data_IF_266131550487
#
_entry.id   IF_266131550487
#
_cell.length_a   1.000
_cell.length_b   1.000
_cell.length_c   1.000
_cell.angle_alpha   90.00
_cell.angle_beta   90.00
_cell.angle_gamma   90.00
#
_symmetry.space_group_name_H-M   'P 1'
#
loop_
_entity.id
_entity.type
_entity.pdbx_description
1 polymer ?
#
# COMPACT_ATOMS: atom_id res chain seq x y z
N UNK A 1 -10.39 21.69 35.85
CA UNK A 1 -9.78 20.00 36.22
C UNK A 1 -10.60 19.29 34.75
N UNK A 2 -10.02 18.15 34.24
CA UNK A 2 -10.47 18.07 33.27
C UNK A 2 -11.03 16.23 33.70
N UNK A 3 -12.07 16.12 34.07
CA UNK A 3 -12.17 14.30 35.04
C UNK A 3 -13.05 14.21 33.61
N UNK A 4 -12.94 12.79 34.12
CA UNK A 4 -13.49 11.57 32.81
C UNK A 4 -13.20 12.05 31.01
N UNK A 5 -12.01 12.72 31.42
CA UNK A 5 -11.79 12.93 29.24
C UNK A 5 -11.01 11.66 28.50
N UNK A 6 -12.24 11.29 27.86
CA UNK A 6 -12.05 9.76 27.12
C UNK A 6 -11.05 9.74 25.99
N UNK A 7 -11.25 11.14 25.17
CA UNK A 7 -10.71 11.39 23.78
C UNK A 7 -10.41 12.64 23.75
N UNK A 8 -9.53 12.90 22.66
CA UNK A 8 -9.29 14.20 22.20
C UNK A 8 -9.85 14.54 21.39
N UNK A 9 -10.63 16.13 21.84
CA UNK A 9 -10.59 16.98 20.57
C UNK A 9 -10.27 16.96 19.35
N UNK A 10 -9.00 17.36 19.49
CA UNK A 10 -8.50 18.19 18.38
C UNK A 10 -8.47 19.45 17.90
N UNK A 11 -8.76 20.25 19.02
CA UNK A 11 -9.81 21.47 18.32
C UNK A 11 -10.74 21.29 17.67
N UNK A 12 -11.50 20.58 17.51
CA UNK A 12 -12.47 20.24 16.38
C UNK A 12 -13.86 20.13 17.24
N UNK A 13 -14.77 20.49 16.45
CA UNK A 13 -16.30 20.06 16.59
C UNK A 13 -16.69 18.47 16.39
N UNK A 14 -17.92 18.26 17.03
CA UNK A 14 -17.63 16.49 17.03
C UNK A 14 -18.43 16.48 15.14
N UNK A 15 -18.59 16.93 14.69
CA UNK A 15 -19.12 16.21 13.28
C UNK A 15 -17.37 16.33 12.39
N UNK A 16 -17.30 17.52 12.24
CA UNK A 16 -15.81 17.70 11.87
C UNK A 16 -14.74 16.49 12.15
N UNK A 17 -14.59 16.28 13.71
CA UNK A 17 -13.70 15.05 14.04
C UNK A 17 -14.12 13.90 13.53
N UNK A 18 -15.31 13.81 13.50
CA UNK A 18 -15.65 11.98 13.10
C UNK A 18 -15.72 12.38 11.40
N UNK A 19 -15.57 12.87 10.82
CA UNK A 19 -15.31 12.92 9.48
C UNK A 19 -13.77 12.94 8.94
N UNK A 20 -13.11 13.98 9.97
CA UNK A 20 -11.68 13.47 9.51
C UNK A 20 -11.10 12.26 10.31
N UNK A 21 -11.77 11.60 11.29
CA UNK A 21 -11.01 10.31 11.59
C UNK A 21 -11.80 9.14 10.35
N UNK A 22 -12.84 9.32 9.69
CA UNK A 22 -13.53 8.31 9.11
C UNK A 22 -12.55 8.83 7.57
N UNK A 23 -12.17 10.02 7.22
CA UNK A 23 -11.29 9.90 6.62
C UNK A 23 -9.53 9.26 6.53
N UNK A 24 -9.19 9.70 7.40
CA UNK A 24 -8.36 9.21 8.31
C UNK A 24 -8.02 7.47 7.61
N UNK A 25 -8.89 6.68 8.37
CA UNK A 25 -9.03 5.73 8.17
C UNK A 25 -9.35 4.90 7.34
N UNK A 26 -10.02 5.22 6.66
CA UNK A 26 -10.01 4.93 5.03
C UNK A 26 -8.83 5.11 4.44
N UNK A 27 -7.84 5.96 4.50
CA UNK A 27 -6.41 5.99 3.79
C UNK A 27 -5.61 5.33 4.47
N UNK A 28 -6.14 4.75 5.64
CA UNK A 28 -4.97 3.94 6.65
C UNK A 28 -5.25 2.69 5.94
N UNK A 29 -6.28 2.48 5.20
CA UNK A 29 -7.09 0.76 5.38
C UNK A 29 -6.70 0.67 3.60
N UNK A 30 -6.54 1.49 2.77
CA UNK A 30 -6.04 1.99 1.51
C UNK A 30 -5.00 1.45 1.72
N UNK A 31 -4.13 2.35 2.10
CA UNK A 31 -2.55 2.95 1.90
C UNK A 31 -1.24 1.91 3.04
N UNK A 32 -2.37 1.55 4.39
CA UNK A 32 -1.47 0.82 4.99
C UNK A 32 -0.33 1.21 5.92
N UNK A 33 -0.38 2.22 5.49
CA UNK A 33 0.20 3.25 6.10
C UNK A 33 0.14 5.19 6.07
N UNK A 34 -0.04 5.90 7.03
CA UNK A 34 -0.40 6.78 6.93
C UNK A 34 0.91 7.88 7.51
N UNK A 35 1.09 9.29 7.25
CA UNK A 35 1.75 10.15 8.39
C UNK A 35 0.99 11.49 8.74
N UNK A 36 0.81 11.61 10.06
CA UNK A 36 0.28 12.79 10.40
C UNK A 36 0.89 13.23 11.78
N UNK A 37 0.00 13.95 12.08
CA UNK A 37 0.69 14.77 14.29
C UNK A 37 0.53 12.98 15.41
N UNK A 38 1.12 13.24 15.98
CA UNK A 38 0.90 12.27 16.83
C UNK A 38 -0.30 12.50 17.58
N UNK A 39 -0.69 13.52 17.96
CA UNK A 39 -2.02 13.59 19.08
C UNK A 39 -3.70 12.76 17.54
N UNK A 40 -3.21 13.53 16.33
CA UNK A 40 -4.24 12.99 15.35
C UNK A 40 -4.16 11.06 15.74
N UNK A 41 -2.98 10.55 15.31
CA UNK A 41 -2.45 9.20 15.58
C UNK A 41 -3.17 8.33 16.66
N UNK A 42 -3.12 9.24 17.53
CA UNK A 42 -3.12 8.63 19.25
C UNK A 42 -5.01 8.24 19.19
N UNK A 43 -5.71 9.49 18.48
CA UNK A 43 -7.20 9.17 18.38
C UNK A 43 -7.42 8.28 17.28
N UNK A 44 -7.27 8.22 15.94
CA UNK A 44 -7.22 7.67 14.77
C UNK A 44 -7.01 5.93 15.57
N UNK A 45 -5.86 5.55 16.01
CA UNK A 45 -5.78 4.36 16.80
C UNK A 45 -7.24 3.88 17.20
N UNK A 46 -7.94 4.87 18.39
CA UNK A 46 -8.66 4.47 18.98
C UNK A 46 -9.70 4.60 18.31
N UNK A 47 -10.02 4.81 17.16
CA UNK A 47 -11.22 4.80 16.06
C UNK A 47 -11.18 3.42 14.95
N UNK A 48 -9.93 3.63 14.82
CA UNK A 48 -9.49 1.84 13.72
C UNK A 48 -9.47 0.92 14.84
N UNK A 49 -9.40 0.78 15.74
CA UNK A 49 -8.71 -0.74 16.39
C UNK A 49 -10.49 -1.31 16.69
N UNK A 50 -11.17 -1.14 16.79
CA UNK A 50 -12.62 -1.72 16.68
C UNK A 50 -13.33 -2.44 15.25
N UNK A 51 -12.64 -1.31 14.11
CA UNK A 51 -13.13 -1.85 13.18
C UNK A 51 -12.44 -2.93 12.61
N UNK A 52 -11.42 -2.75 13.06
CA UNK A 52 -10.03 -3.95 12.74
C UNK A 52 -10.63 -5.25 13.23
N UNK A 53 -11.37 -5.37 14.37
CA UNK A 53 -11.88 -6.02 15.18
C UNK A 53 -13.05 -6.56 14.87
N UNK A 54 -14.07 -6.07 14.25
CA UNK A 54 -15.29 -6.15 13.79
C UNK A 54 -15.08 -6.92 11.86
N UNK A 55 -14.03 -6.39 11.39
CA UNK A 55 -13.52 -7.16 9.94
C UNK A 55 -13.47 -8.86 10.35
N UNK A 56 -12.88 -8.92 11.05
CA UNK A 56 -12.84 -10.41 11.38
C UNK A 56 -13.44 -11.26 11.24
N UNK A 57 -15.22 -10.98 11.60
CA UNK A 57 -16.10 -11.28 11.27
C UNK A 57 -16.96 -11.04 10.09
N UNK A 58 -16.74 -12.15 8.79
CA UNK A 58 -17.19 -10.80 7.52
C UNK A 58 -18.86 -11.70 7.73
N UNK A 59 -19.64 -10.50 7.99
CA UNK A 59 -21.32 -10.72 8.05
C UNK A 59 -21.43 -9.54 7.84
N UNK A 60 -23.13 -9.62 6.91
CA UNK A 60 -24.09 -8.48 6.70
C UNK A 60 -23.40 -7.27 7.46
N UNK A 61 -24.39 -7.61 8.73
CA UNK A 61 -24.18 -6.95 9.80
C UNK A 61 -22.93 -6.31 10.36
N UNK A 62 -21.82 -6.47 10.26
CA UNK A 62 -20.24 -6.57 10.89
C UNK A 62 -19.47 -5.34 9.13
N UNK A 63 -20.42 -5.46 7.70
CA UNK A 63 -20.09 -4.77 6.71
C UNK A 63 -20.74 -3.28 6.60
N UNK A 64 -21.93 -3.36 7.16
CA UNK A 64 -23.05 -2.14 7.00
C UNK A 64 -22.66 -1.47 8.66
N UNK A 65 -21.94 -2.11 9.45
CA UNK A 65 -21.67 -1.46 10.48
C UNK A 65 -19.99 -0.73 10.79
N UNK A 66 -19.90 -1.58 9.67
CA UNK A 66 -18.20 -0.38 9.18
C UNK A 66 -18.86 0.50 8.14
N UNK A 67 -19.32 0.46 7.37
CA UNK A 67 -19.41 1.30 6.30
C UNK A 67 -20.16 2.53 6.73
N UNK A 68 -21.57 2.71 7.84
CA UNK A 68 -21.79 3.25 8.22
C UNK A 68 -20.47 4.00 9.43
N UNK A 69 -19.58 3.73 9.80
CA UNK A 69 -18.66 4.57 10.40
C UNK A 69 -17.68 5.56 9.06
N UNK A 70 -17.00 4.40 7.83
CA UNK A 70 -15.87 5.08 6.90
C UNK A 70 -16.68 5.37 5.62
N UNK A 71 -18.07 5.18 5.54
CA UNK A 71 -18.46 5.80 4.54
C UNK A 71 -17.72 6.06 3.04
N UNK A 72 -17.15 4.81 2.89
CA UNK A 72 -15.79 4.18 2.21
C UNK A 72 -16.35 2.70 1.74
N UNK A 73 -16.76 2.57 -0.01
CA UNK A 73 -16.96 1.49 -0.35
C UNK A 73 -15.57 0.75 -0.76
N UNK A 74 -14.34 1.40 -0.89
CA UNK A 74 -13.06 0.72 -1.09
C UNK A 74 -12.73 0.59 -0.33
N UNK A 75 -12.67 1.36 0.78
CA UNK A 75 -12.14 0.87 2.01
C UNK A 75 -12.47 -0.28 2.82
N UNK A 76 -14.15 -0.33 2.88
CA UNK A 76 -14.72 -1.42 3.40
C UNK A 76 -14.82 -2.97 2.89
N UNK A 77 -14.25 -2.65 1.16
CA UNK A 77 -13.96 -3.82 0.39
C UNK A 77 -12.42 -4.12 0.63
N UNK A 78 -11.38 -3.54 1.02
CA UNK A 78 -10.19 -3.49 0.97
C UNK A 78 -9.98 -4.42 2.69
N UNK A 79 -10.79 -3.86 3.82
CA UNK A 79 -10.48 -4.59 5.02
C UNK A 79 -11.22 -5.82 5.26
N UNK A 80 -12.44 -5.92 4.71
CA UNK A 80 -13.03 -7.77 4.86
C UNK A 80 -12.16 -8.05 3.71
N UNK A 81 -11.96 -8.38 2.00
CA UNK A 81 -11.12 -9.02 1.60
C UNK A 81 -9.76 -8.91 1.65
N UNK A 82 -8.70 -8.32 2.07
CA UNK A 82 -7.63 -8.49 1.99
C UNK A 82 -6.63 -8.06 3.89
N UNK A 83 -7.33 -6.97 4.60
CA UNK A 83 -6.47 -6.72 5.81
C UNK A 83 -7.13 -7.89 6.44
N UNK A 84 -8.73 -8.25 6.46
CA UNK A 84 -9.07 -9.38 7.80
C UNK A 84 -8.52 -10.55 7.69
N UNK A 85 -7.87 -11.47 6.53
CA UNK A 85 -7.10 -12.22 6.56
C UNK A 85 -5.72 -12.17 7.22
N UNK A 86 -5.04 -11.15 7.15
CA UNK A 86 -4.18 -10.79 7.54
C UNK A 86 -3.84 -10.69 9.20
N UNK A 87 -5.17 -10.03 9.74
CA UNK A 87 -4.85 -9.76 10.96
C UNK A 87 -5.56 -10.86 11.70
N UNK A 88 -6.40 -11.64 11.00
CA UNK A 88 -6.96 -13.22 11.81
C UNK A 88 -6.32 -13.07 12.97
N UNK A 89 -4.88 -14.10 13.07
CA UNK A 89 -4.24 -14.43 13.89
C UNK A 89 -4.10 -13.83 15.16
N UNK A 90 -4.11 -12.40 15.04
CA UNK A 90 -3.82 -11.47 16.01
C UNK A 90 -4.86 -10.99 16.87
N UNK A 91 -4.47 -10.94 18.34
CA UNK A 91 -5.27 -10.74 19.07
C UNK A 91 -6.36 -9.30 19.19
N UNK A 92 -4.84 -8.44 18.89
CA UNK A 92 -5.21 -7.07 19.12
C UNK A 92 -3.89 -6.00 19.01
N UNK A 93 -4.13 -4.77 19.08
CA UNK A 93 -3.16 -4.15 18.68
C UNK A 93 -2.25 -3.94 17.12
N UNK A 94 -3.52 -4.08 16.09
CA UNK A 94 -3.40 -3.79 14.80
C UNK A 94 -1.99 -3.08 14.35
N UNK A 95 -2.57 -2.13 15.02
CA UNK A 95 -1.88 -0.52 14.52
C UNK A 95 -0.38 -0.29 15.28
N UNK A 96 0.58 0.56 14.60
CA UNK A 96 1.71 0.80 15.24
C UNK A 96 1.73 2.48 15.22
N UNK A 97 2.45 3.11 16.05
CA UNK A 97 2.32 4.56 15.69
C UNK A 97 4.22 4.45 16.15
N UNK A 98 4.91 5.40 14.87
CA UNK A 98 5.69 5.80 14.83
C UNK A 98 6.09 6.95 14.73
N UNK A 99 7.13 7.23 15.97
CA UNK A 99 7.39 8.80 16.04
C UNK A 99 8.75 9.10 14.95
N UNK A 100 8.15 10.33 13.88
CA UNK A 100 9.30 10.67 13.13
C UNK A 100 10.25 12.04 13.29
N UNK A 101 9.61 12.81 14.79
CA UNK A 101 10.11 13.63 14.64
C UNK A 101 9.43 15.26 14.57
N UNK A 102 9.96 16.64 14.91
CA UNK A 102 8.60 17.52 14.43
C UNK A 102 8.92 18.21 13.16
N UNK A 103 7.67 18.94 12.66
CA UNK A 103 7.40 19.22 11.97
C UNK A 103 8.04 20.80 12.03
N UNK A 104 8.63 21.38 10.71
CA UNK A 104 9.49 22.61 10.50
C UNK A 104 8.27 23.59 10.40
N UNK A 105 8.05 24.77 11.34
CA UNK A 105 7.11 26.02 11.12
C UNK A 105 6.17 25.76 12.34
N UNK A 106 5.47 24.57 12.79
CA UNK A 106 4.59 24.88 13.94
C UNK A 106 5.36 23.65 15.14
N UNK A 107 6.42 23.09 15.03
CA UNK A 107 7.11 22.15 15.72
C UNK A 107 6.02 20.99 16.74
N UNK A 108 5.31 20.82 15.36
CA UNK A 108 4.28 19.45 16.06
C UNK A 108 4.96 18.44 15.83
N UNK A 109 4.66 17.50 16.69
CA UNK A 109 5.46 16.08 16.97
C UNK A 109 4.76 15.25 15.77
N UNK A 110 5.29 14.71 14.75
CA UNK A 110 4.96 14.15 13.63
C UNK A 110 4.84 12.59 13.63
N UNK A 111 4.59 11.72 13.43
CA UNK A 111 4.14 10.52 13.06
C UNK A 111 3.44 9.50 12.16
N UNK A 112 4.66 8.05 11.89
CA UNK A 112 3.09 7.32 11.09
C UNK A 112 2.37 6.57 12.11
N UNK A 113 1.95 6.10 11.13
CA UNK A 113 1.04 5.37 11.68
C UNK A 113 0.40 4.10 11.00
N UNK A 114 0.80 2.74 10.87
CA UNK A 114 0.82 1.85 10.20
C UNK A 114 0.39 0.56 10.72
N UNK A 115 -0.15 -0.58 9.57
CA UNK A 115 -0.81 -1.84 9.99
C UNK A 115 0.61 -2.68 10.11
N UNK A 116 0.53 -3.08 11.56
CA UNK A 116 1.86 -3.96 11.94
C UNK A 116 2.22 -5.36 10.80
N UNK A 117 0.84 -5.73 10.43
CA UNK A 117 1.15 -6.65 9.33
C UNK A 117 1.44 -6.92 7.91
N UNK A 118 1.58 -5.55 7.72
CA UNK A 118 1.71 -5.15 6.22
C UNK A 118 3.08 -4.24 5.99
N UNK A 119 3.98 -4.78 7.72
CA UNK A 119 5.21 -4.02 7.62
C UNK A 119 6.34 -5.09 7.15
N UNK A 120 6.83 -5.26 5.82
CA UNK A 120 7.65 -6.23 5.26
C UNK A 120 8.78 -6.17 5.75
N UNK A 121 9.77 -4.71 6.30
CA UNK A 121 10.70 -4.72 6.84
C UNK A 121 10.70 -5.11 8.57
N UNK A 122 9.93 -4.91 9.32
CA UNK A 122 9.67 -5.37 10.41
C UNK A 122 9.29 -6.78 10.79
N UNK A 123 8.82 -7.29 9.91
CA UNK A 123 8.34 -8.97 9.79
C UNK A 123 9.68 -9.84 9.72
N UNK A 124 10.52 -9.21 9.28
CA UNK A 124 11.93 -10.33 8.47
C UNK A 124 11.40 -11.07 7.26
N UNK A 125 10.75 -10.41 6.55
CA UNK A 125 10.06 -11.18 5.18
C UNK A 125 11.77 -10.32 3.96
N UNK A 126 12.77 -10.42 4.56
CA UNK A 126 13.70 -9.96 3.72
C UNK A 126 13.10 -10.50 1.86
N UNK A 127 12.94 -9.48 1.07
CA UNK A 127 12.58 -10.01 -0.29
C UNK A 127 14.30 -10.32 -1.00
N UNK A 128 15.16 -10.54 -0.02
CA UNK A 128 16.74 -11.05 -0.34
C UNK A 128 16.31 -12.72 -0.94
N UNK A 129 15.54 -13.09 -0.70
CA UNK A 129 15.77 -14.28 -1.57
C UNK A 129 15.85 -14.43 -3.07
N UNK A 130 15.15 -13.16 -3.86
CA UNK A 130 14.16 -13.12 -4.92
C UNK A 130 16.18 -13.13 -5.85
N UNK A 131 16.91 -11.80 -5.16
CA UNK A 131 18.18 -11.33 -5.92
C UNK A 131 19.28 -12.58 -6.03
N UNK A 132 19.32 -13.33 -5.05
CA UNK A 132 20.90 -14.26 -5.26
C UNK A 132 20.18 -15.53 -5.84
N UNK A 133 19.62 -15.91 -6.48
CA UNK A 133 19.15 -16.84 -7.44
C UNK A 133 19.08 -16.54 -8.85
N UNK A 134 18.94 -15.31 -9.08
CA UNK A 134 19.61 -14.42 -10.32
C UNK A 134 21.30 -14.25 -10.59
N UNK A 135 21.94 -13.80 -9.60
CA UNK A 135 23.41 -14.03 -9.14
C UNK A 135 23.95 -15.21 -9.71
N UNK A 136 23.64 -16.43 -8.97
CA UNK A 136 24.58 -17.49 -9.13
C UNK A 136 23.79 -18.53 -10.37
N UNK A 137 22.57 -18.10 -10.96
CA UNK A 137 22.67 -18.75 -12.18
C UNK A 137 23.01 -18.08 -13.55
N UNK A 138 23.48 -16.72 -13.52
CA UNK A 138 24.61 -15.96 -14.07
C UNK A 138 26.08 -16.01 -14.24
N UNK A 139 26.66 -16.72 -12.78
CA UNK A 139 27.93 -16.63 -12.66
C UNK A 139 27.91 -18.33 -12.96
N UNK A 140 27.04 -19.48 -12.93
CA UNK A 140 27.41 -20.77 -13.57
C UNK A 140 27.36 -20.91 -15.14
N UNK A 141 26.96 -19.87 -15.63
CA UNK A 141 26.78 -19.86 -16.99
C UNK A 141 28.62 -19.12 -17.58
N UNK A 142 29.37 -18.73 -17.01
CA UNK A 142 30.15 -17.51 -17.74
C UNK A 142 31.45 -18.64 -17.54
N UNK A 143 31.46 -20.02 -16.53
CA UNK A 143 32.20 -20.54 -16.73
C UNK A 143 32.51 -21.90 -17.61
N UNK A 144 31.91 -22.15 -18.52
CA UNK A 144 31.71 -23.36 -19.62
C UNK A 144 31.89 -23.06 -21.29
N UNK A 145 32.34 -21.99 -21.53
CA UNK A 145 32.80 -21.59 -22.65
C UNK A 145 34.56 -20.56 -22.63
N UNK A 146 35.37 -21.62 -22.40
CA UNK A 146 37.01 -21.45 -23.23
C UNK A 146 37.63 -22.41 -23.46
N UNK A 147 37.72 -22.62 -24.69
CA UNK A 147 38.73 -23.38 -25.60
C UNK A 147 37.64 -23.87 -27.43
N UNK A 148 39.14 -23.10 -27.56
CA UNK A 148 39.74 -23.57 -28.91
C UNK A 148 39.22 -22.72 -29.91
N UNK A 149 39.91 -21.72 -30.88
CA UNK A 149 40.52 -21.49 -31.91
C UNK A 149 39.61 -21.86 -33.30
N UNK A 150 39.15 -20.83 -34.25
CA UNK A 150 40.16 -20.81 -35.39
C UNK A 150 39.43 -19.49 -36.67
N UNK A 151 40.04 -18.79 -37.20
CA UNK A 151 40.40 -17.70 -37.77
C UNK A 151 39.88 -18.19 -39.18
N UNK A 152 39.90 -17.81 -40.42
CA UNK A 152 38.59 -16.11 -40.53
C UNK A 152 38.00 -16.84 -41.83
N UNK A 153 37.39 -15.29 -42.39
CA UNK A 153 37.03 -15.06 -43.72
C UNK A 153 35.82 -14.57 -44.03
N UNK A 154 35.64 -12.89 -44.38
CA UNK A 154 35.49 -12.11 -45.12
C UNK A 154 34.06 -12.84 -46.20
N UNK A 155 33.13 -12.15 -46.02
CA UNK A 155 32.29 -11.03 -47.45
C UNK A 155 31.21 -10.82 -47.14
N UNK A 156 31.05 -9.15 -47.17
CA UNK A 156 30.07 -8.27 -48.22
C UNK A 156 28.93 -8.82 -48.64
N UNK A 157 27.81 -8.27 -48.29
CA UNK A 157 26.92 -7.68 -49.50
C UNK A 157 25.04 -7.41 -48.83
N UNK A 158 24.76 -6.10 -48.37
CA UNK A 158 23.97 -5.27 -49.43
C UNK A 158 23.40 -5.52 -49.65
N UNK A 159 22.05 -4.58 -49.06
CA UNK A 159 20.81 -3.93 -49.50
C UNK A 159 19.84 -4.90 -50.09
N UNK A 160 18.60 -4.65 -49.16
CA UNK A 160 17.00 -4.05 -49.62
C UNK A 160 16.06 -3.29 -49.30
N UNK A 161 15.57 -1.83 -49.15
CA UNK A 161 14.83 -0.93 -48.56
C UNK A 161 13.35 -1.74 -49.89
N UNK A 162 12.46 -1.76 -49.10
CA UNK A 162 11.21 -1.18 -50.00
C UNK A 162 9.96 -0.86 -49.21
N UNK A 163 9.62 0.49 -49.19
CA UNK A 163 8.86 0.84 -48.58
C UNK A 163 7.41 0.70 -49.45
N UNK A 164 6.18 0.87 -48.72
CA UNK A 164 4.90 1.64 -49.89
C UNK A 164 3.72 0.94 -48.59
N UNK A 165 2.85 2.09 -47.94
CA UNK A 165 2.22 3.16 -49.02
C UNK A 165 0.65 2.74 -48.87
N UNK A 166 0.23 2.83 -47.87
CA UNK A 166 -1.46 4.08 -48.38
C UNK A 166 -2.64 3.41 -48.63
N UNK A 167 -3.49 3.58 -47.74
CA UNK A 167 -4.55 4.42 -48.40
C UNK A 167 -6.34 4.29 -47.80
N UNK A 168 -6.60 4.36 -46.82
CA UNK A 168 -8.23 5.34 -47.11
C UNK A 168 -9.33 4.90 -47.53
N UNK A 169 -10.36 4.82 -46.58
CA UNK A 169 -11.61 5.54 -47.32
C UNK A 169 -12.66 4.63 -46.08
N UNK A 170 -13.26 5.97 -45.20
CA UNK A 170 -14.05 7.28 -45.50
C UNK A 170 -15.61 6.42 -45.43
N UNK A 171 -16.86 7.15 -44.72
CA UNK A 171 -17.89 7.23 -45.04
C UNK A 171 -19.25 6.37 -44.74
N UNK A 172 -20.08 6.70 -43.78
CA UNK A 172 -21.07 6.95 -43.86
C UNK A 172 -21.92 6.10 -42.81
N UNK A 173 -22.09 7.12 -42.40
CA UNK A 173 -23.45 7.75 -41.57
C UNK A 173 -24.77 7.22 -41.76
N UNK A 174 -25.58 7.78 -40.49
CA UNK A 174 -26.79 7.70 -40.54
C UNK A 174 -27.89 6.28 -40.03
N UNK A 175 -28.46 6.11 -38.69
CA UNK A 175 -29.85 6.36 -38.59
C UNK A 175 -29.42 6.32 -36.86
#
# INVERSE_FOLDING_TARGET
>A
MRHGKRFNHLSRKAPHRKSMLSNMASSLILHKKIETTLAKAKALRKFVEPLLTKSKSDTTHSRRSVFSLLENKEAVNELFNKVSEKISSRPGGYTRIIKTGFRLGDNAEMSIIELVDYNTLLLGVDESDKSTKSRRRRRKKSTADVGSDDKPKSTKKEKKVVKKDTKDSKDKKSK
#
